data_IF_715335540909
#
_entry.id   IF_715335540909
#
_cell.length_a   1.000
_cell.length_b   1.000
_cell.length_c   1.000
_cell.angle_alpha   90.00
_cell.angle_beta   90.00
_cell.angle_gamma   90.00
#
_symmetry.space_group_name_H-M   'P 1'
#
loop_
_entity.id
_entity.type
_entity.pdbx_description
1 polymer ?
#
# COMPACT_ATOMS: atom_id res chain seq x y z
N UNK A 1 -28.99 23.46 -8.45
CA UNK A 1 -27.49 24.03 -8.13
C UNK A 1 -26.32 22.74 -7.74
N UNK A 2 -24.94 22.85 -7.79
CA UNK A 2 -24.21 22.00 -7.85
C UNK A 2 -23.24 22.40 -6.50
N UNK A 3 -22.71 21.46 -5.76
CA UNK A 3 -22.33 21.43 -4.56
C UNK A 3 -21.36 20.27 -4.14
N UNK A 4 -19.93 20.77 -3.64
CA UNK A 4 -19.39 19.64 -3.29
C UNK A 4 -19.40 19.60 -1.58
N UNK A 5 -19.78 18.12 -1.73
CA UNK A 5 -19.57 17.76 -0.05
C UNK A 5 -18.54 17.47 1.05
N UNK A 6 -18.53 18.64 1.64
CA UNK A 6 -17.28 18.39 2.88
C UNK A 6 -17.35 17.34 4.23
N UNK A 7 -18.12 16.87 4.22
CA UNK A 7 -18.50 15.67 5.09
C UNK A 7 -19.48 14.64 4.34
N UNK A 8 -19.37 13.19 4.52
CA UNK A 8 -20.41 12.72 4.06
C UNK A 8 -21.64 12.57 4.47
N UNK A 9 -23.19 12.39 3.54
CA UNK A 9 -24.41 12.82 3.90
C UNK A 9 -24.98 11.49 3.28
N UNK A 10 -25.40 10.73 4.29
CA UNK A 10 -25.95 9.17 3.98
C UNK A 10 -27.06 9.13 2.66
N UNK A 11 -27.73 10.61 2.44
CA UNK A 11 -29.00 10.43 1.76
C UNK A 11 -28.26 10.94 0.39
N UNK A 12 -27.36 11.47 0.03
CA UNK A 12 -26.45 12.78 -0.99
C UNK A 12 -24.97 11.83 -1.16
N UNK A 13 -24.23 11.55 -0.75
CA UNK A 13 -22.92 11.26 -1.12
C UNK A 13 -21.68 11.11 -0.01
N UNK A 14 -20.48 11.21 -0.68
CA UNK A 14 -19.26 10.92 0.26
C UNK A 14 -19.15 12.44 0.55
N UNK A 15 -17.63 12.60 1.38
CA UNK A 15 -16.65 13.79 1.25
C UNK A 15 -16.47 14.20 -0.39
N UNK A 16 -16.17 14.95 -0.02
CA UNK A 16 -15.77 15.78 -1.85
C UNK A 16 -16.41 15.19 -2.91
N UNK A 17 -17.22 15.24 -2.98
CA UNK A 17 -18.09 14.37 -4.20
C UNK A 17 -19.09 15.59 -4.87
N UNK A 18 -18.81 15.62 -5.88
CA UNK A 18 -20.00 16.88 -6.46
C UNK A 18 -21.34 16.09 -6.77
N UNK A 19 -22.24 16.68 -6.04
CA UNK A 19 -23.69 16.28 -6.46
C UNK A 19 -24.47 17.86 -7.09
N UNK A 20 -25.48 17.65 -7.50
CA UNK A 20 -26.91 18.74 -7.97
C UNK A 20 -27.84 18.50 -7.21
N UNK A 21 -28.11 19.48 -6.25
CA UNK A 21 -29.76 19.34 -5.02
C UNK A 21 -30.00 20.66 -5.50
N UNK A 22 -31.01 20.81 -5.23
CA UNK A 22 -32.33 22.08 -4.76
C UNK A 22 -31.35 23.35 -4.68
N UNK A 23 -31.55 24.62 -4.59
CA UNK A 23 -31.36 25.59 -4.00
C UNK A 23 -31.31 25.56 -2.62
N UNK A 24 -33.12 25.56 -2.57
CA UNK A 24 -33.16 25.55 -0.94
C UNK A 24 -32.58 24.45 -0.01
N UNK A 25 -33.04 22.97 -0.62
CA UNK A 25 -32.03 22.67 -0.08
C UNK A 25 -30.48 22.34 0.56
N UNK A 26 -29.85 23.30 -0.54
CA UNK A 26 -28.28 23.19 -0.20
C UNK A 26 -28.27 24.82 0.67
N UNK A 27 -29.22 25.68 0.49
CA UNK A 27 -29.11 26.84 1.34
C UNK A 27 -29.59 26.68 2.91
N UNK A 28 -30.81 25.83 3.06
CA UNK A 28 -31.56 25.41 4.22
C UNK A 28 -30.88 24.50 5.23
N UNK A 29 -29.90 23.43 4.57
CA UNK A 29 -29.51 21.98 5.27
C UNK A 29 -27.93 22.33 5.26
N UNK A 30 -27.35 22.27 3.50
CA UNK A 30 -26.15 21.49 3.49
C UNK A 30 -25.27 23.16 4.34
N UNK A 31 -25.66 24.11 3.57
CA UNK A 31 -24.59 25.43 4.07
C UNK A 31 -24.64 25.74 5.75
N UNK A 32 -25.98 25.48 6.47
CA UNK A 32 -25.88 25.97 7.41
C UNK A 32 -25.09 24.96 8.63
N UNK A 33 -25.38 23.50 8.26
CA UNK A 33 -24.51 22.85 8.80
C UNK A 33 -23.64 22.00 7.89
N UNK A 34 -22.73 23.07 7.38
CA UNK A 34 -21.58 23.23 6.98
C UNK A 34 -20.96 21.59 6.13
N UNK A 35 -21.96 20.76 5.55
CA UNK A 35 -22.06 19.50 5.20
C UNK A 35 -21.53 19.68 3.14
N UNK A 36 -21.75 20.95 3.33
CA UNK A 36 -21.18 21.08 1.19
C UNK A 36 -21.28 22.36 1.89
N UNK A 37 -20.48 22.84 0.08
CA UNK A 37 -20.01 24.16 -0.20
C UNK A 37 -20.26 24.51 -1.54
N UNK A 38 -20.24 25.42 -2.03
CA UNK A 38 -21.06 25.92 -3.68
C UNK A 38 -19.66 25.74 -4.30
N UNK A 39 -20.54 24.99 -5.68
CA UNK A 39 -19.69 24.28 -6.61
C UNK A 39 -19.27 25.29 -7.44
N UNK A 40 -18.22 26.14 -7.14
CA UNK A 40 -17.64 27.32 -7.88
C UNK A 40 -16.34 27.22 -8.92
N UNK A 41 -16.50 27.70 -9.75
CA UNK A 41 -15.11 27.69 -10.51
C UNK A 41 -13.69 27.21 -9.83
N UNK A 42 -13.00 27.71 -8.49
CA UNK A 42 -12.18 27.67 -7.95
C UNK A 42 -12.50 26.02 -6.87
N UNK A 43 -13.39 26.00 -6.27
CA UNK A 43 -13.86 24.86 -5.77
C UNK A 43 -13.39 23.19 -6.57
N UNK A 44 -14.12 23.61 -7.71
CA UNK A 44 -14.19 22.65 -9.03
C UNK A 44 -12.73 22.18 -9.47
N UNK A 45 -12.30 23.21 -9.63
CA UNK A 45 -10.90 23.49 -10.01
C UNK A 45 -9.40 22.91 -8.44
N UNK A 46 -10.05 22.74 -7.47
CA UNK A 46 -9.25 22.28 -6.48
C UNK A 46 -9.66 20.61 -6.37
N UNK A 47 -11.28 20.82 -6.79
CA UNK A 47 -11.10 18.97 -6.54
C UNK A 47 -10.68 18.06 -8.00
N UNK A 48 -10.86 19.12 -9.07
CA UNK A 48 -9.57 18.67 -10.07
C UNK A 48 -8.42 18.23 -10.18
N UNK A 49 -7.88 19.33 -9.61
CA UNK A 49 -6.25 18.97 -9.01
C UNK A 49 -6.01 17.72 -7.98
N UNK A 50 -7.13 17.61 -7.24
CA UNK A 50 -6.79 16.58 -6.07
C UNK A 50 -6.54 15.14 -6.70
N UNK A 51 -8.24 15.26 -7.67
CA UNK A 51 -8.42 13.91 -8.11
C UNK A 51 -6.89 13.55 -9.33
N UNK A 52 -6.41 14.32 -9.79
CA UNK A 52 -5.58 14.70 -10.69
C UNK A 52 -4.27 13.70 -9.90
N UNK A 53 -4.03 15.03 -8.90
CA UNK A 53 -2.70 14.69 -7.79
C UNK A 53 -2.57 12.94 -7.00
N UNK A 54 -3.81 12.30 -6.71
CA UNK A 54 -4.27 11.36 -6.53
C UNK A 54 -4.10 10.47 -7.19
N UNK A 55 -4.97 10.33 -8.33
CA UNK A 55 -4.68 9.70 -9.88
C UNK A 55 -3.17 9.27 -9.98
N UNK A 56 -2.00 10.23 -10.35
CA UNK A 56 -0.73 10.24 -10.33
C UNK A 56 0.10 9.73 -9.58
N UNK A 57 -0.44 9.69 -8.13
CA UNK A 57 0.52 9.32 -6.79
C UNK A 57 0.50 7.82 -7.19
N UNK A 58 -0.77 7.21 -7.14
CA UNK A 58 -1.46 5.85 -7.66
C UNK A 58 -0.85 5.29 -8.71
N UNK A 59 -0.55 5.98 -9.53
CA UNK A 59 0.40 5.59 -11.13
C UNK A 59 1.41 5.66 -10.77
N UNK A 60 1.97 6.40 -9.91
CA UNK A 60 3.89 6.19 -9.99
C UNK A 60 3.94 4.69 -8.98
N UNK A 61 3.05 5.11 -7.71
CA UNK A 61 3.70 3.67 -6.62
C UNK A 61 3.00 2.43 -7.77
N UNK A 62 2.12 2.55 -8.29
CA UNK A 62 1.69 0.81 -8.93
C UNK A 62 3.11 0.92 -9.75
N UNK A 63 3.82 1.79 -10.51
CA UNK A 63 4.63 1.90 -11.41
C UNK A 63 6.52 1.61 -10.65
N UNK A 64 6.28 1.73 -9.62
CA UNK A 64 7.47 1.88 -8.56
C UNK A 64 7.20 0.07 -7.83
N UNK A 65 6.34 -0.41 -7.94
CA UNK A 65 5.73 -1.64 -6.78
C UNK A 65 5.84 -2.73 -8.16
N UNK A 66 5.81 -2.50 -9.33
CA UNK A 66 6.35 -3.28 -10.65
C UNK A 66 7.29 -3.01 -10.80
N UNK A 67 8.17 -2.14 -10.74
CA UNK A 67 9.82 -2.56 -10.83
C UNK A 67 10.37 -3.25 -9.21
N UNK A 68 9.98 -2.98 -8.33
CA UNK A 68 10.39 -3.94 -7.41
C UNK A 68 10.10 -5.38 -7.37
N UNK A 69 8.86 -5.31 -7.99
CA UNK A 69 9.03 -6.91 -7.82
C UNK A 69 9.38 -7.70 -9.02
N UNK A 70 9.99 -6.85 -10.02
CA UNK A 70 10.84 -7.33 -11.27
C UNK A 70 11.99 -7.53 -10.52
N UNK A 71 12.63 -6.41 -9.56
CA UNK A 71 13.99 -6.84 -9.04
C UNK A 71 13.68 -7.63 -8.18
N UNK A 72 13.10 -7.95 -7.31
CA UNK A 72 12.94 -9.00 -6.58
C UNK A 72 12.68 -10.55 -6.69
N UNK A 73 12.39 -10.74 -7.91
CA UNK A 73 12.18 -11.51 -8.79
C UNK A 73 14.09 -12.49 -9.06
N UNK A 74 15.19 -11.35 -9.55
CA UNK A 74 15.62 -11.62 -9.71
C UNK A 74 16.70 -11.49 -8.48
N UNK A 75 16.39 -11.45 -7.38
CA UNK A 75 17.24 -11.35 -6.46
C UNK A 75 17.36 -12.36 -5.09
N UNK A 76 18.19 -13.22 -4.25
CA UNK A 76 17.73 -14.14 -3.50
C UNK A 76 18.68 -13.62 -2.61
N UNK A 77 17.64 -13.43 -1.17
CA UNK A 77 18.29 -13.24 -0.14
C UNK A 77 18.99 -14.17 0.79
N UNK A 78 20.10 -14.15 1.06
CA UNK A 78 20.88 -15.49 1.92
C UNK A 78 20.78 -14.57 3.29
N UNK A 79 20.31 -15.88 4.05
CA UNK A 79 20.43 -15.91 5.50
C UNK A 79 20.79 -16.78 6.05
N UNK A 80 22.22 -16.23 6.42
CA UNK A 80 23.09 -17.42 7.80
C UNK A 80 22.69 -17.38 9.22
N UNK A 81 22.26 -18.54 9.63
CA UNK A 81 21.69 -19.17 10.88
C UNK A 81 21.82 -20.23 11.28
N UNK A 82 23.12 -20.34 12.52
CA UNK A 82 23.63 -21.78 13.36
C UNK A 82 22.45 -22.45 13.63
N UNK A 83 22.52 -23.77 13.78
CA UNK A 83 21.41 -24.72 13.38
C UNK A 83 22.31 -26.21 13.63
N UNK A 84 21.74 -27.32 13.94
CA UNK A 84 22.09 -29.17 14.14
C UNK A 84 21.13 -29.63 13.17
N UNK A 85 21.55 -30.77 12.68
CA UNK A 85 21.07 -31.65 12.41
C UNK A 85 20.06 -30.93 10.60
N UNK A 86 20.25 -30.11 9.83
CA UNK A 86 19.78 -29.20 8.64
C UNK A 86 18.73 -28.63 9.35
N UNK A 87 18.75 -28.28 10.74
CA UNK A 87 17.48 -27.77 11.74
C UNK A 87 18.26 -26.53 12.00
N UNK A 88 17.38 -25.19 12.37
CA UNK A 88 18.22 -24.12 13.05
C UNK A 88 17.68 -24.16 14.61
N UNK A 89 18.69 -23.69 15.03
CA UNK A 89 18.31 -23.37 16.97
C UNK A 89 17.06 -22.37 17.04
N UNK A 90 17.21 -21.39 15.97
CA UNK A 90 15.85 -20.56 16.56
C UNK A 90 14.90 -20.55 14.98
N UNK A 91 14.90 -19.31 14.50
CA UNK A 91 13.32 -19.71 13.31
C UNK A 91 13.60 -17.75 12.98
N UNK A 92 13.57 -18.15 11.15
CA UNK A 92 13.82 -17.43 10.39
C UNK A 92 12.62 -16.55 9.99
N UNK A 93 12.19 -15.30 10.38
CA UNK A 93 10.51 -14.29 10.66
C UNK A 93 10.95 -13.74 9.52
N UNK A 94 9.74 -13.43 8.98
CA UNK A 94 9.74 -11.97 7.94
C UNK A 94 10.63 -10.72 8.26
N UNK A 95 10.82 -10.85 9.57
CA UNK A 95 11.17 -9.46 10.39
C UNK A 95 13.00 -9.54 9.63
N UNK A 96 13.31 -10.72 9.48
CA UNK A 96 15.25 -11.26 9.39
C UNK A 96 15.60 -10.64 8.38
N UNK A 97 14.09 -11.55 7.64
CA UNK A 97 14.04 -11.69 6.24
C UNK A 97 14.00 -10.06 5.80
N UNK A 98 13.40 -9.06 6.34
CA UNK A 98 13.09 -7.96 5.40
C UNK A 98 14.84 -6.94 5.59
N UNK A 99 14.99 -7.13 7.39
CA UNK A 99 16.50 -6.34 7.46
C UNK A 99 17.49 -7.23 6.85
N UNK A 100 17.31 -8.41 6.18
CA UNK A 100 18.54 -9.05 5.45
C UNK A 100 18.47 -8.45 3.74
N UNK A 101 17.30 -8.37 3.42
CA UNK A 101 16.88 -7.64 2.36
C UNK A 101 17.73 -6.43 2.23
N UNK A 102 17.38 -5.35 3.21
CA UNK A 102 17.77 -4.31 3.01
C UNK A 102 19.22 -3.85 3.40
N UNK A 103 19.66 -5.06 4.05
CA UNK A 103 21.38 -5.18 3.83
C UNK A 103 22.32 -5.19 3.08
N UNK A 104 21.11 -6.42 2.29
CA UNK A 104 22.33 -7.41 1.23
C UNK A 104 22.19 -6.33 -0.01
N UNK A 105 20.64 -5.70 -0.19
CA UNK A 105 20.23 -4.96 -1.61
C UNK A 105 19.93 -3.34 -1.18
N UNK A 106 19.91 -3.07 -0.26
CA UNK A 106 19.13 -1.74 0.19
C UNK A 106 17.71 -1.67 0.04
N UNK A 107 16.82 -2.89 -0.16
CA UNK A 107 15.34 -2.37 -0.39
C UNK A 107 15.14 -2.30 0.80
N UNK A 108 13.80 -1.54 1.10
CA UNK A 108 13.14 -1.69 2.63
C UNK A 108 12.05 -2.39 2.22
N UNK A 109 11.62 -3.08 2.67
CA UNK A 109 9.94 -3.75 2.86
C UNK A 109 9.64 -3.93 3.73
N UNK A 110 8.22 -3.71 4.10
CA UNK A 110 7.34 -3.76 5.43
C UNK A 110 7.94 -5.39 5.85
N UNK A 111 7.83 -6.09 7.31
CA UNK A 111 7.39 -7.49 7.75
C UNK A 111 5.95 -7.55 7.24
N UNK A 112 5.15 -6.85 7.27
CA UNK A 112 3.42 -7.54 6.78
C UNK A 112 3.51 -7.56 5.51
N UNK A 113 3.98 -7.00 4.93
CA UNK A 113 3.95 -7.31 3.45
C UNK A 113 4.38 -8.45 2.49
N UNK A 114 5.28 -9.37 3.63
CA UNK A 114 6.20 -10.51 3.29
C UNK A 114 4.68 -11.55 3.88
N UNK A 115 4.59 -12.09 3.10
CA UNK A 115 3.30 -13.40 3.34
C UNK A 115 4.51 -14.79 3.59
N UNK A 116 4.21 -15.35 4.81
CA UNK A 116 4.59 -16.13 5.41
C UNK A 116 3.85 -16.54 6.43
N UNK A 117 3.63 -17.85 6.08
CA UNK A 117 2.47 -18.37 6.67
C UNK A 117 3.26 -19.05 8.01
N UNK A 118 4.39 -19.86 8.07
CA UNK A 118 5.36 -20.39 9.10
C UNK A 118 6.81 -19.99 8.73
N UNK A 119 7.07 -19.67 9.99
CA UNK A 119 8.68 -19.05 9.95
C UNK A 119 9.33 -20.28 9.59
N UNK A 120 10.92 -20.15 9.23
CA UNK A 120 12.10 -20.80 8.41
C UNK A 120 12.44 -21.90 9.66
N UNK A 121 12.29 -22.97 9.70
CA UNK A 121 13.19 -23.84 11.33
C UNK A 121 14.47 -24.50 10.59
N UNK A 122 14.35 -24.78 9.43
CA UNK A 122 15.41 -25.33 8.60
C UNK A 122 15.86 -25.16 7.64
N UNK A 123 17.47 -25.57 6.93
CA UNK A 123 17.93 -24.79 6.16
C UNK A 123 17.43 -25.32 4.32
N UNK A 124 17.88 -24.57 3.60
CA UNK A 124 17.45 -24.43 2.03
C UNK A 124 16.64 -22.99 1.65
N UNK A 125 16.37 -23.16 0.26
CA UNK A 125 16.06 -22.19 -0.51
C UNK A 125 14.10 -22.07 -0.51
N UNK A 126 13.58 -21.19 0.13
CA UNK A 126 12.36 -20.73 0.35
C UNK A 126 12.11 -19.71 -0.37
N UNK A 127 10.65 -19.83 -0.96
CA UNK A 127 10.10 -18.71 -1.94
C UNK A 127 8.49 -18.15 -1.25
N UNK A 128 8.89 -16.58 -1.62
CA UNK A 128 7.56 -16.15 -0.49
C UNK A 128 7.13 -15.03 -1.42
N UNK A 129 5.91 -14.87 -1.09
CA UNK A 129 5.53 -13.88 -2.28
C UNK A 129 4.94 -12.26 -0.84
N UNK A 130 5.44 -11.25 -1.06
CA UNK A 130 5.42 -9.83 -1.09
C UNK A 130 4.51 -9.09 -1.72
N UNK A 131 3.26 -8.91 -0.76
CA UNK A 131 2.18 -7.45 -1.25
C UNK A 131 3.29 -6.35 -1.26
N UNK A 132 3.69 -6.26 -2.38
CA UNK A 132 3.81 -4.47 -2.75
C UNK A 132 3.04 -3.53 -2.77
N UNK A 133 1.90 -4.19 -3.58
CA UNK A 133 0.63 -3.43 -3.64
C UNK A 133 -0.75 -3.56 -3.71
N UNK A 134 -1.98 -3.77 -3.53
CA UNK A 134 -2.84 -4.65 -3.72
C UNK A 134 -2.70 -5.08 -4.78
N UNK A 135 -2.31 -4.73 -5.78
CA UNK A 135 -2.73 -5.32 -7.32
C UNK A 135 -1.81 -6.19 -7.78
N UNK A 136 -0.29 -5.99 -6.85
CA UNK A 136 1.23 -6.10 -7.18
C UNK A 136 1.62 -7.07 -6.03
N UNK A 137 1.98 -8.10 -6.43
CA UNK A 137 2.53 -9.42 -5.55
C UNK A 137 4.49 -9.89 -6.64
N UNK A 138 5.18 -9.68 -5.43
CA UNK A 138 6.54 -9.80 -5.74
C UNK A 138 6.68 -11.07 -5.21
N UNK A 139 7.64 -11.59 -6.32
CA UNK A 139 8.32 -13.09 -5.26
C UNK A 139 10.03 -13.06 -4.91
N UNK A 140 9.48 -13.36 -3.62
CA UNK A 140 11.19 -13.03 -3.17
C UNK A 140 11.63 -14.69 -2.56
N UNK A 141 12.82 -14.74 -2.92
CA UNK A 141 13.58 -16.02 -3.25
C UNK A 141 14.89 -15.63 -1.61
N UNK A 142 14.66 -16.82 -0.68
CA UNK A 142 15.22 -16.53 0.51
C UNK A 142 16.19 -18.29 1.03
N UNK A 143 17.01 -17.79 0.81
CA UNK A 143 18.14 -19.11 1.02
C UNK A 143 18.86 -19.54 2.47
N UNK A 144 18.26 -20.32 3.15
CA UNK A 144 18.88 -20.02 4.57
C UNK A 144 20.00 -20.85 4.77
N UNK A 145 21.48 -20.67 5.05
CA UNK A 145 22.30 -21.55 5.26
C UNK A 145 23.01 -21.59 6.00
N UNK A 146 23.85 -22.68 6.71
CA UNK A 146 24.76 -23.19 8.10
C UNK A 146 25.81 -21.64 8.27
N UNK A 147 26.11 -21.23 9.20
CA UNK A 147 26.63 -20.28 9.70
C UNK A 147 28.33 -21.26 9.45
#
# INVERSE_FOLDING_TARGET
>A
MKVILTQDVKSQGKKGELINVSEGYARNFLFPKKLAVEADAKAMNELKNREASEKFKHDTDLANAKELSAKLETITVKIVSGGNDGRLYGSVTSKEIAESLKTQTGIVIDKRKIVMPDPIKAYGTYNYDVKLFPEVVGKLKVTVLDK
#
